data_IF_744945890441
#
_entry.id   IF_744945890441
#
_cell.length_a   1.000
_cell.length_b   1.000
_cell.length_c   1.000
_cell.angle_alpha   90.00
_cell.angle_beta   90.00
_cell.angle_gamma   90.00
#
_symmetry.space_group_name_H-M   'P 1'
#
loop_
_entity.id
_entity.type
_entity.pdbx_description
1 polymer ?
#
# COMPACT_ATOMS: atom_id res chain seq x y z
N UNK A 1 -7.55 0.28 7.66
CA UNK A 1 -6.33 0.60 8.44
C UNK A 1 -6.18 -1.30 9.90
N UNK A 2 -7.40 -0.88 10.34
CA UNK A 2 -7.86 -2.40 10.79
C UNK A 2 -8.04 -3.62 10.15
N UNK A 3 -8.31 -3.90 9.16
CA UNK A 3 -8.19 -4.92 8.27
C UNK A 3 -7.11 -5.58 7.77
N UNK A 4 -5.95 -4.17 7.77
CA UNK A 4 -4.55 -4.64 7.32
C UNK A 4 -3.88 -5.06 9.09
N UNK A 5 -4.32 -4.42 9.91
CA UNK A 5 -3.53 -5.12 11.20
C UNK A 5 -3.91 -6.36 11.65
N UNK A 6 -5.38 -6.99 11.57
CA UNK A 6 -5.95 -8.43 11.29
C UNK A 6 -5.25 -9.03 10.58
N UNK A 7 -4.90 -8.70 9.12
CA UNK A 7 -4.11 -9.52 8.32
C UNK A 7 -2.94 -10.04 9.17
N UNK A 8 -2.01 -8.92 9.47
CA UNK A 8 -0.39 -8.95 9.65
C UNK A 8 -0.51 -9.38 10.95
N UNK A 9 -1.37 -9.38 11.88
CA UNK A 9 -1.52 -10.27 13.09
C UNK A 9 -1.30 -11.68 12.84
N UNK A 10 -2.45 -12.18 12.29
CA UNK A 10 -2.75 -13.59 11.39
C UNK A 10 -1.44 -14.11 10.83
N UNK A 11 -0.83 -13.59 10.00
CA UNK A 11 0.55 -13.64 9.45
C UNK A 11 1.87 -13.84 10.56
N UNK A 12 1.95 -13.11 11.31
CA UNK A 12 3.12 -12.89 12.58
C UNK A 12 2.65 -14.07 12.65
N UNK A 13 0.90 -14.51 13.84
CA UNK A 13 1.09 -15.64 14.56
C UNK A 13 1.35 -17.29 13.70
N UNK A 14 1.30 -17.03 12.45
CA UNK A 14 1.60 -18.07 11.37
C UNK A 14 3.25 -18.04 11.20
N UNK A 15 3.80 -17.19 11.54
CA UNK A 15 4.93 -17.20 11.34
C UNK A 15 5.38 -17.85 12.56
N UNK A 16 5.20 -17.43 13.78
CA UNK A 16 5.77 -17.97 15.37
C UNK A 16 5.21 -19.61 15.49
N UNK A 17 4.14 -19.76 15.09
CA UNK A 17 3.76 -21.38 14.74
C UNK A 17 4.79 -22.03 13.90
N UNK A 18 5.20 -21.42 13.05
CA UNK A 18 5.92 -22.57 11.62
C UNK A 18 7.02 -22.60 12.12
N UNK A 19 8.23 -21.58 13.13
CA UNK A 19 9.28 -21.31 13.56
C UNK A 19 9.16 -22.18 15.05
N UNK A 20 8.54 -22.16 15.77
CA UNK A 20 7.62 -23.18 16.86
C UNK A 20 8.27 -24.56 16.54
N UNK A 21 6.92 -24.71 15.65
CA UNK A 21 6.52 -26.31 15.25
C UNK A 21 7.77 -26.54 14.55
N UNK A 22 9.02 -25.96 13.41
CA UNK A 22 10.38 -26.04 13.37
C UNK A 22 11.22 -26.68 14.02
N UNK A 23 11.23 -26.42 15.59
CA UNK A 23 11.83 -26.51 16.71
C UNK A 23 11.64 -27.80 17.31
N UNK A 24 10.48 -28.14 17.65
CA UNK A 24 9.66 -29.41 17.78
C UNK A 24 10.37 -30.18 16.99
N UNK A 25 10.06 -30.40 15.82
CA UNK A 25 10.46 -31.62 15.35
C UNK A 25 11.89 -32.02 14.73
N UNK A 26 12.95 -30.55 14.87
CA UNK A 26 14.38 -30.77 15.25
C UNK A 26 14.60 -31.40 16.71
N UNK A 27 13.88 -31.53 17.52
CA UNK A 27 14.14 -31.71 18.57
C UNK A 27 14.62 -33.31 19.05
N UNK A 28 15.62 -33.49 19.55
CA UNK A 28 15.92 -35.22 19.21
C UNK A 28 15.73 -35.91 20.94
N UNK A 29 14.97 -35.11 21.53
CA UNK A 29 15.00 -35.53 23.20
C UNK A 29 13.48 -35.86 22.83
N UNK A 30 12.52 -35.47 22.42
CA UNK A 30 11.26 -35.64 22.21
C UNK A 30 11.22 -36.73 20.94
N UNK A 31 10.17 -38.19 21.77
CA UNK A 31 9.75 -39.37 21.08
C UNK A 31 8.66 -38.37 19.86
N UNK A 32 7.85 -39.52 19.08
CA UNK A 32 6.97 -39.24 18.11
C UNK A 32 5.79 -38.66 18.82
N UNK A 33 5.32 -39.16 19.83
CA UNK A 33 4.33 -38.63 20.56
C UNK A 33 4.23 -37.49 21.44
N UNK A 34 5.25 -37.26 22.00
CA UNK A 34 5.70 -36.35 22.89
C UNK A 34 6.01 -34.91 21.54
N UNK A 35 6.74 -35.29 20.23
CA UNK A 35 6.20 -34.08 19.43
C UNK A 35 4.57 -33.30 19.24
N UNK A 36 4.25 -34.53 19.35
CA UNK A 36 2.12 -34.78 18.66
C UNK A 36 1.71 -33.49 19.73
N UNK A 37 2.35 -34.01 20.81
CA UNK A 37 1.61 -33.14 22.59
C UNK A 37 2.35 -31.91 22.01
N UNK A 38 3.32 -32.00 21.92
CA UNK A 38 4.37 -30.42 21.58
C UNK A 38 3.56 -29.49 20.72
N UNK A 39 2.93 -30.24 19.40
CA UNK A 39 2.62 -29.29 18.36
C UNK A 39 1.24 -28.69 18.66
N UNK A 40 0.27 -29.93 19.37
CA UNK A 40 -0.76 -29.20 19.77
C UNK A 40 -0.95 -28.47 21.03
N UNK A 41 -0.02 -28.13 21.80
CA UNK A 41 0.13 -27.10 22.82
C UNK A 41 0.25 -25.96 22.04
N UNK A 42 0.76 -25.89 20.75
CA UNK A 42 1.15 -24.48 20.16
C UNK A 42 0.00 -23.77 19.33
N UNK A 43 -0.84 -24.41 19.56
CA UNK A 43 -2.20 -23.80 18.99
C UNK A 43 -3.30 -24.95 19.20
N UNK A 44 -3.98 -24.01 20.25
CA UNK A 44 -5.49 -24.88 20.06
C UNK A 44 -6.69 -25.28 19.03
N UNK A 45 -6.35 -24.77 17.72
CA UNK A 45 -6.91 -25.31 16.59
C UNK A 45 -6.21 -26.37 16.33
N UNK A 46 -5.14 -26.88 16.30
CA UNK A 46 -4.47 -27.70 15.62
C UNK A 46 -5.25 -29.13 16.16
N UNK A 47 -5.65 -29.82 14.95
CA UNK A 47 -5.89 -31.07 15.33
C UNK A 47 -4.85 -32.02 15.03
N UNK A 48 -5.06 -33.12 15.97
CA UNK A 48 -4.07 -34.45 16.00
C UNK A 48 -3.44 -35.25 14.42
N UNK A 49 -4.71 -35.19 13.78
CA UNK A 49 -3.92 -35.75 12.10
C UNK A 49 -3.27 -34.69 11.45
N UNK A 50 -3.46 -33.62 11.75
CA UNK A 50 -2.63 -32.25 11.07
C UNK A 50 -1.07 -32.01 11.99
N UNK A 51 -1.05 -32.20 13.49
CA UNK A 51 0.45 -32.33 13.64
C UNK A 51 1.10 -33.62 13.32
N UNK A 52 0.26 -34.75 13.51
CA UNK A 52 1.02 -36.02 12.87
C UNK A 52 1.48 -35.94 11.24
N UNK A 53 0.65 -35.33 10.43
CA UNK A 53 1.23 -34.45 8.93
C UNK A 53 2.28 -33.87 9.12
N UNK A 54 2.13 -33.10 10.20
CA UNK A 54 3.61 -31.95 9.82
C UNK A 54 4.77 -32.64 10.21
N UNK A 55 4.44 -33.42 11.02
CA UNK A 55 5.46 -34.50 11.36
C UNK A 55 5.92 -35.86 10.63
N UNK A 56 5.24 -36.19 9.37
CA UNK A 56 4.94 -37.25 8.94
C UNK A 56 5.34 -36.93 7.47
N UNK A 57 4.73 -35.91 6.87
CA UNK A 57 4.46 -35.73 5.36
C UNK A 57 5.38 -34.79 4.61
N UNK A 58 6.46 -35.17 4.17
CA UNK A 58 7.40 -34.33 3.20
C UNK A 58 6.44 -33.51 2.53
N UNK A 59 6.97 -31.89 2.42
CA UNK A 59 6.61 -31.16 1.31
C UNK A 59 6.98 -31.50 0.34
N UNK A 60 7.22 -30.89 -1.60
CA UNK A 60 7.05 -31.40 -2.61
C UNK A 60 8.93 -31.30 -2.66
N UNK A 61 9.82 -30.58 -1.64
CA UNK A 61 10.99 -30.78 -1.97
C UNK A 61 11.91 -31.54 -1.05
N UNK A 62 10.56 -32.46 -0.61
CA UNK A 62 11.24 -33.74 0.53
C UNK A 62 11.25 -33.35 1.84
N UNK A 63 11.00 -32.53 2.66
CA UNK A 63 11.26 -31.42 3.94
C UNK A 63 10.05 -31.92 4.85
N UNK A 64 10.43 -32.28 5.90
CA UNK A 64 9.65 -32.45 6.89
C UNK A 64 9.01 -31.11 7.55
N UNK A 65 7.88 -30.46 8.48
CA UNK A 65 7.59 -29.05 8.34
C UNK A 65 7.80 -28.15 7.66
N UNK A 66 7.77 -26.98 7.99
CA UNK A 66 7.88 -25.95 6.69
C UNK A 66 9.04 -25.71 6.73
N UNK A 67 9.26 -25.56 4.89
CA UNK A 67 10.61 -25.30 4.84
C UNK A 67 10.84 -23.31 4.76
N UNK A 68 12.19 -23.68 4.48
CA UNK A 68 12.46 -22.41 4.85
C UNK A 68 12.42 -20.77 3.55
N UNK A 69 12.02 -21.74 2.59
CA UNK A 69 11.14 -20.16 1.74
C UNK A 69 9.67 -19.85 2.18
N UNK A 70 9.15 -21.04 3.05
CA UNK A 70 7.61 -20.69 3.15
C UNK A 70 7.69 -19.83 4.08
N UNK A 71 8.70 -19.45 5.73
CA UNK A 71 9.20 -18.82 6.13
C UNK A 71 9.17 -17.18 5.51
N UNK A 72 10.33 -17.83 4.60
CA UNK A 72 11.00 -16.52 4.13
C UNK A 72 9.64 -15.59 3.31
N UNK A 73 8.80 -16.15 2.83
CA UNK A 73 7.74 -15.45 1.89
C UNK A 73 6.51 -14.79 2.98
N UNK A 74 6.31 -15.93 3.89
CA UNK A 74 5.32 -15.32 4.91
C UNK A 74 5.83 -13.78 4.81
N UNK A 75 7.54 -13.89 5.65
CA UNK A 75 7.85 -12.80 6.49
C UNK A 75 8.00 -11.79 5.36
N UNK A 76 8.09 -12.06 4.20
CA UNK A 76 8.39 -11.04 3.08
C UNK A 76 6.75 -10.41 2.83
N UNK A 77 5.77 -10.47 2.83
CA UNK A 77 4.40 -10.56 2.84
C UNK A 77 3.82 -9.82 4.10
N UNK A 78 4.17 -10.17 5.34
CA UNK A 78 4.10 -9.50 6.38
C UNK A 78 4.98 -8.02 6.39
N UNK A 79 6.06 -8.21 6.00
CA UNK A 79 6.73 -6.34 5.74
C UNK A 79 6.13 -5.64 4.87
N UNK A 80 5.54 -6.10 3.36
CA UNK A 80 4.68 -5.73 2.44
C UNK A 80 3.57 -5.13 3.22
N UNK A 81 3.16 -5.76 3.60
CA UNK A 81 1.76 -5.22 4.29
C UNK A 81 1.97 -4.43 5.87
N UNK A 82 3.18 -4.67 6.73
CA UNK A 82 3.16 -3.25 7.59
C UNK A 82 3.83 -1.90 6.45
N UNK A 83 4.84 -2.20 5.36
CA UNK A 83 5.00 -0.47 4.49
C UNK A 83 3.56 0.01 4.83
N UNK A 84 2.84 -1.05 3.73
CA UNK A 84 1.00 -0.76 3.36
C UNK A 84 0.26 0.07 4.63
N UNK A 85 0.70 -0.48 5.70
CA UNK A 85 -0.03 -0.25 7.03
C UNK A 85 0.18 1.34 7.56
N UNK A 86 1.93 1.43 7.50
CA UNK A 86 2.06 2.86 8.03
C UNK A 86 1.75 4.06 6.68
N UNK A 87 2.04 3.50 5.36
CA UNK A 87 1.78 4.62 4.53
C UNK A 87 0.17 4.59 4.69
N UNK A 88 -0.97 4.02 5.04
CA UNK A 88 -2.22 3.94 5.30
C UNK A 88 -2.36 4.71 6.46
N UNK A 89 -1.39 4.75 7.41
CA UNK A 89 -1.33 5.86 8.62
C UNK A 89 -1.45 7.23 8.28
N UNK A 90 0.06 7.35 7.90
CA UNK A 90 0.55 8.53 7.34
C UNK A 90 -0.41 9.23 6.48
N UNK A 91 -1.38 8.72 5.39
CA UNK A 91 -2.56 9.05 4.56
C UNK A 91 -3.76 9.34 5.52
N UNK A 92 -3.96 8.99 6.48
CA UNK A 92 -4.99 9.64 6.94
C UNK A 92 -4.54 10.58 8.30
N UNK A 93 -3.54 10.98 8.59
CA UNK A 93 -3.27 11.84 9.55
C UNK A 93 -2.65 13.14 8.90
N UNK A 94 -2.68 13.19 7.30
CA UNK A 94 -2.57 14.09 6.30
C UNK A 94 -4.06 14.77 6.13
N UNK A 95 -3.95 16.00 6.20
CA UNK A 95 -5.19 16.87 6.16
C UNK A 95 -5.16 17.83 4.87
N UNK A 96 -6.24 17.07 3.82
CA UNK A 96 -6.56 17.96 2.64
C UNK A 96 -6.70 19.56 2.76
N UNK A 97 -4.92 19.86 1.96
CA UNK A 97 -5.05 21.45 2.06
C UNK A 97 -5.30 21.77 0.74
N UNK A 98 -6.18 22.98 0.31
CA UNK A 98 -6.11 23.75 -0.76
C UNK A 98 -5.48 25.03 -0.88
N UNK A 99 -5.06 25.62 -2.38
CA UNK A 99 -4.47 26.63 -2.35
C UNK A 99 -5.03 27.47 -3.39
N UNK A 100 -4.40 28.20 -3.92
CA UNK A 100 -4.67 29.74 -5.06
C UNK A 100 -3.38 30.20 -5.53
N UNK A 101 -3.16 29.55 -6.87
CA UNK A 101 -1.93 30.27 -7.38
C UNK A 101 -2.43 31.10 -8.77
N UNK A 102 -2.71 32.20 -8.35
CA UNK A 102 -3.71 33.04 -9.31
C UNK A 102 -4.72 32.61 -9.65
N UNK A 103 -5.39 32.37 -10.87
CA UNK A 103 -6.91 32.00 -10.91
C UNK A 103 -7.29 30.36 -10.76
N UNK A 104 -6.15 29.55 -10.67
CA UNK A 104 -5.75 28.01 -10.38
C UNK A 104 -6.28 27.65 -9.28
N UNK A 105 -6.55 26.53 -8.76
CA UNK A 105 -7.23 25.96 -7.72
C UNK A 105 -6.48 24.77 -7.60
N UNK A 106 -5.28 24.83 -6.63
CA UNK A 106 -4.71 23.23 -5.97
C UNK A 106 -5.08 22.51 -5.07
N UNK A 107 -5.67 21.52 -5.15
CA UNK A 107 -5.70 21.01 -4.26
C UNK A 107 -5.10 19.46 -4.10
N UNK A 108 -4.13 19.62 -2.55
CA UNK A 108 -3.31 18.29 -2.24
C UNK A 108 -4.57 17.16 -1.13
N UNK A 109 -5.21 16.23 -1.96
CA UNK A 109 -6.47 15.34 -1.94
C UNK A 109 -5.67 14.51 -1.29
N UNK A 110 -5.52 14.57 0.10
CA UNK A 110 -4.75 13.52 0.87
C UNK A 110 -5.96 11.73 0.82
N UNK A 111 -6.91 12.48 0.96
CA UNK A 111 -7.88 10.94 0.85
C UNK A 111 -7.93 10.23 -0.39
N UNK A 112 -7.26 10.27 -1.41
CA UNK A 112 -7.09 9.89 -2.80
C UNK A 112 -6.00 9.87 -3.26
N UNK A 113 -4.75 10.30 -2.29
CA UNK A 113 -3.11 10.37 -2.47
C UNK A 113 -3.12 11.43 -3.62
N UNK A 114 -4.07 12.28 -4.31
CA UNK A 114 -3.47 13.07 -5.37
C UNK A 114 -3.49 14.28 -5.40
N UNK A 115 -2.70 14.93 -6.00
CA UNK A 115 -2.75 16.24 -6.29
C UNK A 115 -3.55 16.89 -7.31
N UNK A 116 -4.56 18.02 -7.21
CA UNK A 116 -5.43 18.06 -8.20
C UNK A 116 -5.42 19.51 -8.57
N UNK A 117 -5.51 20.14 -9.83
CA UNK A 117 -5.29 21.65 -10.58
C UNK A 117 -6.89 21.44 -11.23
N UNK A 118 -7.80 22.59 -10.91
CA UNK A 118 -8.85 23.00 -10.95
C UNK A 118 -8.51 24.66 -11.92
N UNK A 119 -8.86 24.45 -13.03
CA UNK A 119 -8.80 25.87 -13.73
C UNK A 119 -10.14 26.10 -14.13
N UNK A 120 -10.20 27.57 -13.95
CA UNK A 120 -11.72 28.32 -14.11
C UNK A 120 -12.05 28.31 -15.64
N UNK A 121 -11.39 27.91 -16.63
CA UNK A 121 -11.48 28.50 -18.08
C UNK A 121 -10.96 26.89 -18.59
N UNK A 122 -11.07 26.28 -19.55
CA UNK A 122 -10.76 25.09 -20.71
C UNK A 122 -8.76 26.08 -21.18
N UNK A 123 -8.55 25.10 -20.43
CA UNK A 123 -6.75 25.44 -20.87
C UNK A 123 -6.16 25.06 -22.76
N UNK A 124 -5.46 25.83 -22.69
CA UNK A 124 -4.86 26.30 -23.75
C UNK A 124 -4.26 25.10 -24.40
N UNK A 125 -3.62 24.55 -25.73
CA UNK A 125 -3.05 22.80 -26.29
C UNK A 125 -1.56 22.92 -25.20
N UNK A 126 -1.21 24.14 -25.27
CA UNK A 126 -0.09 23.97 -24.87
C UNK A 126 0.29 23.67 -23.25
N UNK A 127 -0.48 24.35 -22.19
CA UNK A 127 -1.10 23.99 -21.12
C UNK A 127 -1.40 22.43 -21.03
N UNK A 128 -2.06 21.92 -21.81
CA UNK A 128 -2.46 20.99 -22.29
C UNK A 128 -1.58 19.92 -21.91
N UNK A 129 -0.65 20.09 -23.09
CA UNK A 129 0.55 19.23 -23.10
C UNK A 129 1.45 19.16 -22.55
N UNK A 130 1.56 20.32 -21.21
CA UNK A 130 2.60 20.20 -20.55
C UNK A 130 1.90 18.99 -19.32
N UNK A 131 0.79 19.48 -18.50
CA UNK A 131 0.16 18.82 -18.02
C UNK A 131 0.13 17.16 -18.21
N UNK A 132 -0.18 16.85 -19.14
CA UNK A 132 0.32 15.40 -19.99
C UNK A 132 1.65 14.77 -19.45
N UNK A 133 2.43 15.48 -20.22
CA UNK A 133 3.75 15.87 -20.13
C UNK A 133 4.41 15.19 -18.47
N UNK A 134 3.64 15.86 -17.82
CA UNK A 134 4.22 15.92 -15.97
C UNK A 134 3.21 15.05 -15.25
N UNK A 135 2.55 13.68 -16.48
CA UNK A 135 1.64 13.02 -15.58
C UNK A 135 -0.05 13.72 -14.84
N UNK A 136 0.02 14.72 -14.97
CA UNK A 136 -1.31 14.83 -14.58
C UNK A 136 -2.28 14.37 -15.60
N UNK A 137 -3.50 13.83 -15.52
CA UNK A 137 -4.69 13.25 -16.41
C UNK A 137 -5.86 13.62 -16.02
N UNK A 138 -6.32 14.29 -16.95
CA UNK A 138 -7.74 14.46 -17.05
C UNK A 138 -9.03 13.81 -15.81
N UNK A 139 -9.67 14.21 -15.10
CA UNK A 139 -10.46 13.57 -14.48
C UNK A 139 -12.00 14.10 -14.50
N UNK A 140 -12.75 13.97 -15.29
CA UNK A 140 -14.38 14.51 -15.36
C UNK A 140 -15.41 14.52 -14.11
N UNK A 141 -14.95 13.39 -13.54
CA UNK A 141 -15.59 13.58 -12.32
C UNK A 141 -15.89 14.24 -11.17
N UNK A 142 -14.75 14.73 -11.04
CA UNK A 142 -13.88 15.81 -9.93
C UNK A 142 -14.02 17.05 -10.66
N UNK A 143 -15.07 17.75 -11.87
CA UNK A 143 -15.08 18.74 -11.91
C UNK A 143 -16.04 19.44 -11.21
N UNK A 144 -15.52 20.60 -10.87
CA UNK A 144 -16.54 21.51 -10.16
C UNK A 144 -16.59 22.84 -11.02
N UNK A 145 -17.58 22.54 -12.14
CA UNK A 145 -17.91 23.23 -13.13
C UNK A 145 -16.69 24.44 -13.46
N UNK A 146 -16.42 25.08 -14.70
CA UNK A 146 -17.16 24.16 -15.97
C UNK A 146 -16.18 23.42 -17.11
N UNK A 147 -15.09 23.42 -16.37
CA UNK A 147 -14.02 22.52 -17.11
C UNK A 147 -13.42 21.58 -15.97
N UNK A 148 -12.80 20.44 -16.17
CA UNK A 148 -12.59 19.45 -15.58
C UNK A 148 -11.40 19.92 -14.54
N UNK A 149 -10.75 19.14 -13.46
CA UNK A 149 -10.53 18.50 -12.65
C UNK A 149 -8.82 18.11 -13.33
N UNK A 150 -7.34 18.29 -13.40
CA UNK A 150 -6.61 17.26 -13.73
C UNK A 150 -5.50 17.00 -12.30
N UNK A 151 -5.37 15.71 -12.63
CA UNK A 151 -5.18 14.78 -11.14
C UNK A 151 -3.42 14.45 -11.75
N UNK A 152 -2.68 14.30 -10.56
CA UNK A 152 -1.50 13.79 -10.69
C UNK A 152 -1.64 12.58 -9.18
N UNK A 153 -0.26 11.90 -8.93
CA UNK A 153 -0.09 11.78 -8.23
C UNK A 153 0.92 12.10 -7.10
N UNK A 154 0.67 12.54 -5.95
CA UNK A 154 1.49 13.58 -4.82
C UNK A 154 2.28 13.19 -5.06
N UNK A 155 3.45 14.03 -4.85
CA UNK A 155 4.57 14.15 -4.10
C UNK A 155 5.54 15.42 -4.85
N UNK A 156 7.09 15.29 -4.36
CA UNK A 156 7.44 16.81 -4.33
C UNK A 156 7.93 17.67 -5.91
N UNK A 157 7.86 16.50 -6.91
CA UNK A 157 8.24 16.84 -8.40
C UNK A 157 6.30 17.36 -9.05
N UNK A 158 5.15 16.26 -8.38
CA UNK A 158 4.16 16.83 -9.15
C UNK A 158 3.67 18.42 -8.61
N UNK A 159 4.15 18.73 -7.09
CA UNK A 159 3.97 20.09 -6.54
C UNK A 159 4.37 21.14 -6.96
N UNK A 160 5.86 20.78 -7.75
CA UNK A 160 6.88 21.85 -8.20
C UNK A 160 5.95 22.16 -9.63
N UNK A 161 5.28 20.78 -10.11
CA UNK A 161 4.97 21.06 -11.85
C UNK A 161 3.38 21.67 -11.88
N UNK A 162 2.73 21.68 -10.44
CA UNK A 162 1.79 22.19 -10.06
C UNK A 162 1.85 23.76 -10.57
N UNK A 163 2.78 24.76 -9.37
CA UNK A 163 2.99 25.45 -9.52
C UNK A 163 3.51 26.12 -10.87
N UNK A 164 4.39 25.13 -11.47
CA UNK A 164 4.84 26.13 -13.24
C UNK A 164 3.88 26.16 -13.76
N UNK A 165 2.91 25.74 -14.43
CA UNK A 165 1.82 25.09 -15.20
C UNK A 165 0.75 26.15 -14.64
N UNK A 166 0.87 26.08 -13.22
CA UNK A 166 -0.36 27.44 -12.96
C UNK A 166 -0.22 28.69 -13.26
N UNK A 167 1.67 28.94 -13.03
CA UNK A 167 1.75 29.83 -13.55
C UNK A 167 1.97 30.63 -15.30
N UNK A 168 2.37 29.28 -15.94
CA UNK A 168 1.93 29.72 -17.33
C UNK A 168 0.13 29.96 -17.22
N UNK A 169 -0.29 28.97 -17.43
CA UNK A 169 -1.48 29.37 -16.98
C UNK A 169 -2.12 30.88 -16.69
N UNK A 170 -1.77 31.07 -15.77
CA UNK A 170 -1.99 32.99 -15.33
C UNK A 170 -1.72 34.01 -16.24
N UNK A 171 -0.33 33.53 -16.87
CA UNK A 171 0.42 34.34 -17.86
C UNK A 171 -0.50 34.14 -19.05
N UNK A 172 -0.95 33.38 -19.68
CA UNK A 172 -1.92 33.14 -20.67
C UNK A 172 -2.80 34.17 -20.47
N UNK A 173 -3.61 33.70 -19.72
CA UNK A 173 -4.81 34.43 -19.36
C UNK A 173 -4.54 36.10 -19.34
N UNK A 174 -3.62 36.54 -18.28
CA UNK A 174 -3.21 37.68 -18.33
C UNK A 174 -3.26 38.15 -20.05
N UNK A 175 -2.60 37.82 -20.55
CA UNK A 175 -1.76 38.11 -21.98
C UNK A 175 -3.18 38.37 -23.14
N UNK A 176 -4.37 38.19 -22.48
CA UNK A 176 -5.81 37.81 -23.39
C UNK A 176 -6.74 38.83 -22.96
N UNK A 177 -5.91 39.50 -21.60
CA UNK A 177 -7.42 40.21 -21.41
C UNK A 177 -6.60 41.68 -21.60
N UNK A 178 -7.25 42.99 -22.19
CA UNK A 178 -7.16 43.98 -22.50
C UNK A 178 -6.97 45.17 -21.85
#
# INVERSE_FOLDING_TARGET
VAQLEEKIAKLEATQEFMKAANKVIKDKKLDQDGKVEALLSLDDNLTEATAVKILTVPDCFNIVGFAKFELTNNGANIRRLKEQLEKAKRLADQVTTEKMIGAVRVVNNCEDDRLELHFPERTSKEVYAELKAHGFRFTPSKSVAPVGCFQAFRGPNAEYWAGVIASKYNAEVAAVQP
#
